data_IF_172589360476
#
_entry.id   IF_172589360476
#
_cell.length_a   1.000
_cell.length_b   1.000
_cell.length_c   1.000
_cell.angle_alpha   90.00
_cell.angle_beta   90.00
_cell.angle_gamma   90.00
#
_symmetry.space_group_name_H-M   'P 1'
#
loop_
_entity.id
_entity.type
_entity.pdbx_description
1 polymer ?
#
# COMPACT_ATOMS: atom_id res chain seq x y z
N UNK A 1 -18.94 12.99 10.61
CA UNK A 1 -20.12 11.64 11.28
C UNK A 1 -20.63 11.36 9.99
N UNK A 2 -20.26 10.22 9.54
CA UNK A 2 -21.22 10.06 7.45
C UNK A 2 -22.61 9.82 7.66
N UNK A 3 -23.58 10.35 7.01
CA UNK A 3 -24.99 10.90 7.23
C UNK A 3 -25.49 8.93 7.33
N UNK A 4 -26.44 8.77 7.98
CA UNK A 4 -26.89 7.53 8.35
C UNK A 4 -28.81 8.22 7.99
N UNK A 5 -28.80 6.90 6.68
CA UNK A 5 -30.56 7.24 6.28
C UNK A 5 -31.57 6.85 7.23
N UNK A 6 -32.54 7.60 7.02
CA UNK A 6 -33.74 7.28 7.98
C UNK A 6 -34.79 6.60 6.65
N UNK A 7 -35.16 5.59 7.42
CA UNK A 7 -36.33 4.79 6.12
C UNK A 7 -38.10 5.55 6.68
N UNK A 8 -38.46 5.47 5.86
CA UNK A 8 -40.14 6.43 6.12
C UNK A 8 -40.86 5.13 5.49
N UNK A 9 -41.72 4.70 6.45
CA UNK A 9 -42.56 3.42 6.04
C UNK A 9 -44.19 4.29 6.16
N UNK A 10 -44.36 3.86 4.94
CA UNK A 10 -46.11 4.07 4.71
C UNK A 10 -47.05 3.63 5.44
N UNK A 11 -46.63 3.15 6.99
CA UNK A 11 -47.53 2.16 7.35
C UNK A 11 -46.92 2.36 8.95
N UNK A 12 -47.38 2.76 10.22
CA UNK A 12 -47.15 3.03 11.17
C UNK A 12 -47.38 1.42 12.40
N UNK A 13 -47.30 0.79 12.61
CA UNK A 13 -48.51 -0.46 13.03
C UNK A 13 -47.60 -0.24 14.77
N UNK A 14 -48.50 -0.76 15.43
CA UNK A 14 -48.25 -1.08 16.76
C UNK A 14 -47.15 -2.35 17.06
N UNK A 15 -46.04 -2.47 17.84
CA UNK A 15 -45.04 -3.55 17.81
C UNK A 15 -46.10 -4.72 18.55
N UNK A 16 -47.01 -4.46 19.71
CA UNK A 16 -47.67 -5.09 20.35
C UNK A 16 -48.80 -5.66 20.20
N UNK A 17 -49.75 -4.60 19.71
CA UNK A 17 -51.10 -5.07 19.41
C UNK A 17 -51.40 -5.26 17.82
N UNK A 18 -50.32 -5.14 16.69
CA UNK A 18 -50.27 -5.43 15.23
C UNK A 18 -51.26 -4.34 14.68
N UNK A 19 -51.87 -3.39 15.33
CA UNK A 19 -53.03 -2.67 15.02
C UNK A 19 -52.37 -1.20 13.92
N UNK A 20 -53.05 -0.84 13.04
CA UNK A 20 -52.40 0.30 12.10
C UNK A 20 -52.82 1.62 12.84
N UNK A 21 -51.82 2.59 13.48
CA UNK A 21 -51.85 3.19 14.22
C UNK A 21 -52.42 4.63 13.49
N UNK A 22 -51.49 4.49 12.40
CA UNK A 22 -51.06 5.73 10.91
C UNK A 22 -51.55 5.17 9.33
N UNK A 23 -52.06 5.17 9.03
CA UNK A 23 -51.90 5.06 7.52
C UNK A 23 -51.41 6.39 6.44
N UNK A 24 -49.97 6.07 6.12
CA UNK A 24 -49.46 7.26 5.41
C UNK A 24 -49.92 6.64 4.19
N UNK A 25 -49.50 8.04 3.04
CA UNK A 25 -50.11 8.18 1.60
C UNK A 25 -48.92 7.37 1.17
N UNK A 26 -49.65 6.33 -0.15
CA UNK A 26 -48.69 5.92 -0.97
C UNK A 26 -46.96 6.55 -1.73
N UNK A 27 -47.71 7.77 -1.47
CA UNK A 27 -46.85 8.71 -1.51
C UNK A 27 -45.60 9.33 -1.41
N UNK A 28 -45.91 9.19 -0.20
CA UNK A 28 -44.68 9.68 1.39
C UNK A 28 -43.61 9.10 1.22
N UNK A 29 -44.06 7.68 1.50
CA UNK A 29 -42.25 6.77 2.02
C UNK A 29 -41.40 7.22 0.51
N UNK A 30 -41.80 6.57 -0.58
CA UNK A 30 -41.34 6.39 -1.52
C UNK A 30 -40.37 7.76 -2.44
N UNK A 31 -41.40 8.95 -1.84
CA UNK A 31 -40.70 10.33 -2.45
C UNK A 31 -39.59 10.51 -1.64
N UNK A 32 -40.09 10.32 -0.19
CA UNK A 32 -38.96 10.57 1.47
C UNK A 32 -37.77 9.83 1.22
N UNK A 33 -37.95 8.26 1.10
CA UNK A 33 -36.62 7.26 0.90
C UNK A 33 -35.49 7.55 -0.43
N UNK A 34 -36.48 8.37 -1.40
CA UNK A 34 -35.98 8.80 -2.54
C UNK A 34 -35.08 10.19 -2.62
N UNK A 35 -35.52 10.72 -1.55
CA UNK A 35 -34.68 12.46 -1.19
C UNK A 35 -33.64 11.62 -0.09
N UNK A 36 -33.87 10.97 0.81
CA UNK A 36 -33.33 10.15 1.89
C UNK A 36 -32.02 9.94 1.07
N UNK A 37 -31.81 9.05 -0.08
CA UNK A 37 -31.03 8.29 -1.20
C UNK A 37 -30.22 9.45 -1.30
N UNK A 38 -30.68 10.50 -2.11
CA UNK A 38 -30.28 11.56 -2.95
C UNK A 38 -29.21 12.69 -1.69
N UNK A 39 -29.80 12.38 -0.31
CA UNK A 39 -28.65 13.17 1.06
C UNK A 39 -27.51 12.15 1.08
N UNK A 40 -27.81 11.06 1.28
CA UNK A 40 -26.65 10.13 1.87
C UNK A 40 -25.75 10.10 0.18
N UNK A 41 -26.24 9.95 -1.06
CA UNK A 41 -25.74 10.28 -1.80
C UNK A 41 -24.65 11.79 -2.04
N UNK A 42 -25.35 12.48 -2.04
CA UNK A 42 -24.46 13.87 -1.90
C UNK A 42 -23.36 13.82 -0.37
N UNK A 43 -23.90 12.99 0.64
CA UNK A 43 -22.66 12.66 1.78
C UNK A 43 -21.66 12.20 1.28
N UNK A 44 -21.48 11.12 0.57
CA UNK A 44 -20.71 10.21 0.01
C UNK A 44 -19.67 10.76 -0.85
N UNK A 45 -20.64 11.77 -1.43
CA UNK A 45 -19.35 12.70 -2.54
C UNK A 45 -18.95 13.78 -2.02
N UNK A 46 -19.29 14.30 -1.14
CA UNK A 46 -18.75 15.34 0.48
C UNK A 46 -17.45 14.86 0.73
N UNK A 47 -17.45 13.43 1.73
CA UNK A 47 -16.39 12.71 2.17
C UNK A 47 -15.29 12.80 1.18
N UNK A 48 -15.67 11.95 0.33
CA UNK A 48 -14.50 12.00 -1.16
C UNK A 48 -14.18 13.05 -1.69
N UNK A 49 -14.74 14.61 -1.18
CA UNK A 49 -14.04 15.66 -1.62
C UNK A 49 -13.22 15.99 -0.75
N UNK A 50 -13.58 16.09 0.39
CA UNK A 50 -13.04 16.66 1.25
C UNK A 50 -11.19 15.92 1.75
N UNK A 51 -11.21 14.31 1.39
CA UNK A 51 -10.45 14.02 1.45
C UNK A 51 -9.71 13.60 -0.21
N UNK A 52 -9.81 14.49 -0.84
CA UNK A 52 -9.39 14.88 -1.91
C UNK A 52 -8.44 16.12 -1.81
N UNK A 53 -9.44 16.95 -0.91
CA UNK A 53 -9.15 18.45 -0.70
C UNK A 53 -7.80 18.39 0.06
N UNK A 54 -7.61 17.18 1.22
CA UNK A 54 -6.60 16.92 2.56
C UNK A 54 -5.03 16.45 1.49
N UNK A 55 -5.90 15.58 0.66
CA UNK A 55 -4.25 15.12 -0.23
C UNK A 55 -3.96 16.38 -0.90
N UNK A 56 -4.54 17.27 -1.90
CA UNK A 56 -4.34 18.30 -2.10
C UNK A 56 -3.57 19.68 -0.93
N UNK A 57 -3.98 19.88 -0.01
CA UNK A 57 -3.30 20.61 0.79
C UNK A 57 -2.00 20.03 1.16
N UNK A 58 -1.74 18.58 1.61
CA UNK A 58 -0.83 17.98 2.04
C UNK A 58 0.51 17.79 0.85
N UNK A 59 0.00 18.66 -0.37
CA UNK A 59 0.46 18.12 -1.35
C UNK A 59 1.32 19.58 -1.82
N UNK A 60 0.76 20.49 -1.43
CA UNK A 60 1.08 22.23 -1.89
C UNK A 60 1.45 22.38 -0.48
N UNK A 61 1.64 21.94 0.65
CA UNK A 61 2.15 22.49 2.19
C UNK A 61 3.92 21.77 1.68
N UNK A 62 3.42 20.65 1.62
CA UNK A 62 5.23 19.96 1.46
C UNK A 62 5.66 20.78 0.64
N UNK A 63 5.67 21.15 -0.67
CA UNK A 63 5.98 22.03 -1.61
C UNK A 63 6.62 23.48 -1.60
N UNK A 64 6.29 24.26 -0.48
CA UNK A 64 6.13 25.35 -0.23
C UNK A 64 6.99 25.83 1.06
N UNK A 65 7.15 24.99 2.00
CA UNK A 65 7.84 25.16 3.01
C UNK A 65 9.66 25.40 2.83
N UNK A 66 9.86 25.06 1.94
CA UNK A 66 11.57 25.59 1.84
C UNK A 66 11.88 25.26 0.66
N UNK A 67 12.47 26.51 0.33
CA UNK A 67 13.05 26.97 -1.45
C UNK A 67 14.19 26.03 -1.49
N UNK A 68 13.69 25.20 -2.80
CA UNK A 68 14.69 24.09 -3.17
C UNK A 68 14.42 22.73 -2.65
N UNK A 69 13.75 22.43 -1.64
CA UNK A 69 13.10 21.26 -1.73
C UNK A 69 12.17 20.35 -2.74
N UNK A 70 13.08 19.91 -3.77
CA UNK A 70 12.67 18.56 -4.79
C UNK A 70 12.16 17.16 -4.23
N UNK A 71 11.73 17.04 -2.49
CA UNK A 71 11.41 15.72 -2.50
C UNK A 71 10.41 15.89 -1.65
N UNK A 72 8.68 15.98 -2.19
CA UNK A 72 7.68 15.73 -1.75
C UNK A 72 7.25 14.07 -1.04
N UNK A 73 7.37 13.91 0.15
CA UNK A 73 7.36 12.68 0.62
C UNK A 73 5.96 12.58 1.62
N UNK A 74 4.81 12.24 0.82
CA UNK A 74 3.52 12.63 1.53
C UNK A 74 2.21 11.13 1.05
N UNK A 75 2.27 10.27 1.71
CA UNK A 75 1.27 9.20 1.31
C UNK A 75 -0.13 9.35 2.64
N UNK A 76 -0.81 9.39 2.04
CA UNK A 76 -2.15 9.64 2.15
C UNK A 76 -2.70 7.94 2.75
N UNK A 77 -1.98 6.93 2.41
CA UNK A 77 -2.33 5.72 3.12
C UNK A 77 -3.56 5.31 2.45
N UNK A 78 -4.31 5.57 1.52
CA UNK A 78 -5.21 5.48 0.60
C UNK A 78 -5.73 4.89 -0.41
N UNK A 79 -4.56 3.92 -0.63
CA UNK A 79 -4.02 3.16 -1.43
C UNK A 79 -3.92 3.38 -3.35
N UNK A 80 -3.99 5.10 -3.24
CA UNK A 80 -4.00 5.77 -4.77
C UNK A 80 -2.20 5.82 -5.29
N UNK A 81 -1.87 5.07 -5.59
CA UNK A 81 -0.82 5.64 -5.94
C UNK A 81 -0.41 6.76 -6.82
N UNK A 82 0.53 7.61 -6.39
CA UNK A 82 1.03 8.10 -7.24
C UNK A 82 2.09 7.97 -8.25
N UNK A 83 2.18 8.66 -9.51
CA UNK A 83 3.09 8.36 -10.55
C UNK A 83 4.11 8.26 -10.43
N UNK A 84 4.25 10.03 -9.50
CA UNK A 84 5.74 10.64 -9.30
C UNK A 84 6.59 9.77 -8.43
N UNK A 85 5.96 9.82 -7.02
CA UNK A 85 6.35 9.30 -5.87
C UNK A 85 5.96 7.80 -5.57
N UNK A 86 6.41 6.90 -6.19
CA UNK A 86 6.07 5.70 -6.25
C UNK A 86 7.28 4.80 -5.09
N UNK A 87 6.96 4.14 -4.34
CA UNK A 87 8.10 3.36 -3.61
C UNK A 87 8.50 2.66 -4.95
N UNK A 88 10.03 1.99 -4.68
CA UNK A 88 10.69 1.11 -5.70
C UNK A 88 10.66 -0.19 -4.87
N UNK A 89 9.72 -1.05 -5.67
CA UNK A 89 9.19 -2.29 -5.57
C UNK A 89 10.23 -3.24 -6.04
N UNK A 90 11.37 -2.61 -6.52
CA UNK A 90 12.14 -3.49 -7.19
C UNK A 90 13.17 -4.48 -6.34
N UNK A 91 12.71 -6.01 -6.23
CA UNK A 91 13.23 -7.09 -5.51
C UNK A 91 13.73 -8.06 -6.19
N UNK A 92 14.62 -8.81 -5.74
CA UNK A 92 14.98 -9.81 -6.85
C UNK A 92 15.78 -11.33 -5.19
N UNK A 93 15.66 -12.17 -5.77
CA UNK A 93 15.84 -13.59 -5.26
C UNK A 93 17.78 -13.39 -4.91
N UNK A 94 18.64 -14.11 -3.63
CA UNK A 94 19.79 -14.25 -4.34
C UNK A 94 20.41 -15.73 -3.87
N UNK A 95 20.81 -16.09 -5.51
CA UNK A 95 21.15 -17.17 -5.58
C UNK A 95 22.63 -18.11 -4.68
N UNK A 96 23.72 -17.21 -4.66
CA UNK A 96 25.07 -17.14 -3.84
C UNK A 96 25.16 -15.96 -3.84
N UNK A 97 26.61 -15.96 -2.56
CA UNK A 97 27.02 -14.72 -2.56
C UNK A 97 28.70 -15.48 -2.37
N UNK A 98 29.45 -14.37 -2.78
CA UNK A 98 30.72 -14.68 -3.15
C UNK A 98 31.89 -13.57 -3.10
N UNK A 99 32.37 -13.16 -1.47
CA UNK A 99 32.64 -11.61 -1.24
C UNK A 99 31.59 -10.86 -1.80
N UNK A 100 32.22 -9.86 -2.50
CA UNK A 100 31.27 -8.43 -3.21
C UNK A 100 30.21 -9.12 -3.90
N UNK A 101 30.71 -9.82 -4.13
CA UNK A 101 29.61 -10.74 -5.73
C UNK A 101 28.46 -11.22 -5.11
N UNK A 102 26.85 -10.67 -5.64
CA UNK A 102 25.86 -11.58 -5.44
C UNK A 102 25.67 -11.88 -6.72
N UNK A 103 25.42 -13.04 -6.97
CA UNK A 103 24.74 -13.82 -7.92
C UNK A 103 22.82 -13.81 -7.41
N UNK A 104 22.19 -13.23 -8.40
CA UNK A 104 20.44 -13.02 -8.55
C UNK A 104 19.96 -14.12 -9.31
N UNK A 105 18.94 -14.09 -9.32
CA UNK A 105 18.23 -14.38 -9.87
C UNK A 105 17.28 -13.37 -11.36
N UNK A 106 17.06 -11.91 -10.82
CA UNK A 106 17.47 -11.24 -11.77
C UNK A 106 17.99 -9.67 -11.93
N UNK A 107 18.56 -9.03 -12.81
CA UNK A 107 19.10 -7.50 -12.52
C UNK A 107 18.35 -6.55 -12.63
N UNK A 108 16.88 -6.55 -13.11
CA UNK A 108 16.25 -5.79 -13.78
C UNK A 108 15.83 -5.11 -12.89
N UNK A 109 15.83 -3.36 -13.60
CA UNK A 109 15.73 -2.83 -12.42
C UNK A 109 16.77 -2.39 -11.13
N UNK A 110 18.00 -2.68 -11.31
CA UNK A 110 18.77 -2.10 -10.39
C UNK A 110 19.77 -1.56 -11.30
N UNK A 111 20.16 -0.46 -11.24
CA UNK A 111 21.27 0.39 -11.50
C UNK A 111 22.81 0.60 -10.46
N UNK A 112 23.98 0.62 -10.65
CA UNK A 112 25.20 1.43 -10.12
C UNK A 112 24.94 2.46 -9.64
N UNK A 113 25.14 2.48 -7.90
CA UNK A 113 25.42 3.48 -7.46
C UNK A 113 23.87 3.80 -6.79
N UNK A 114 23.04 2.56 -6.96
CA UNK A 114 21.96 2.63 -6.12
C UNK A 114 22.32 1.57 -4.51
N UNK A 115 21.39 2.09 -3.54
CA UNK A 115 21.64 1.47 -2.27
C UNK A 115 20.68 0.47 -2.57
N UNK A 116 20.76 -0.61 -2.00
CA UNK A 116 20.11 -2.43 -1.74
C UNK A 116 20.02 -2.68 -0.50
N UNK A 117 18.84 -3.13 0.09
CA UNK A 117 19.20 -3.99 0.91
C UNK A 117 18.91 -5.35 0.78
N UNK A 118 19.81 -6.31 1.54
CA UNK A 118 19.88 -7.40 1.63
C UNK A 118 19.26 -7.96 2.95
N UNK A 119 18.46 -8.44 2.76
CA UNK A 119 17.28 -9.15 3.51
C UNK A 119 16.84 -11.05 3.81
N UNK A 120 16.94 -11.25 4.99
CA UNK A 120 16.69 -12.48 5.44
C UNK A 120 15.95 -12.53 6.96
N UNK A 121 15.29 -13.75 6.71
CA UNK A 121 14.56 -14.21 8.18
C UNK A 121 15.39 -13.36 9.34
N UNK A 122 16.61 -13.51 9.65
CA UNK A 122 17.69 -13.30 10.75
C UNK A 122 18.41 -11.81 10.49
N UNK A 123 18.76 -11.72 9.31
CA UNK A 123 19.83 -10.57 9.20
C UNK A 123 18.68 -9.56 7.91
N UNK A 124 19.70 -8.29 8.33
CA UNK A 124 19.16 -6.98 6.99
C UNK A 124 20.33 -6.26 7.31
N UNK A 125 21.09 -6.10 6.29
CA UNK A 125 21.73 -4.99 5.85
C UNK A 125 21.74 -3.66 4.66
N UNK A 126 22.15 -2.80 4.69
CA UNK A 126 22.12 -2.00 3.33
C UNK A 126 23.61 -1.95 2.87
N UNK A 127 23.92 -2.25 1.26
CA UNK A 127 24.89 -2.13 0.93
C UNK A 127 24.93 -0.91 -0.70
N UNK A 128 25.78 -0.83 -1.34
CA UNK A 128 25.87 0.03 -2.60
C UNK A 128 26.56 -1.00 -3.52
N UNK A 129 25.60 -0.87 -4.85
CA UNK A 129 25.73 -1.37 -6.06
C UNK A 129 27.05 -0.61 -6.77
N UNK A 130 28.29 -1.12 -6.91
CA UNK A 130 29.09 -0.73 -7.44
C UNK A 130 29.68 -1.15 -9.05
N UNK A 131 29.07 -2.65 -9.14
CA UNK A 131 28.78 -3.16 -10.89
C UNK A 131 27.79 -3.84 -10.65
N UNK A 132 27.24 -4.28 -12.38
CA UNK A 132 26.25 -5.35 -12.74
C UNK A 132 26.49 -5.79 -13.63
N UNK A 133 26.51 -7.07 -14.05
CA UNK A 133 26.98 -7.81 -14.77
C UNK A 133 25.90 -8.37 -15.19
N UNK A 134 24.66 -8.43 -16.73
CA UNK A 134 23.59 -8.59 -16.79
C UNK A 134 23.63 -10.14 -17.28
N UNK A 135 24.98 -10.68 -17.82
CA UNK A 135 24.97 -11.69 -18.58
C UNK A 135 25.04 -12.86 -16.99
N UNK A 136 25.99 -12.67 -16.80
CA UNK A 136 25.80 -13.61 -15.53
C UNK A 136 25.16 -13.06 -14.16
N UNK A 137 24.08 -12.45 -14.20
CA UNK A 137 23.37 -12.00 -13.33
C UNK A 137 23.66 -11.77 -12.26
N UNK A 138 25.38 -10.94 -12.06
CA UNK A 138 25.92 -10.65 -10.67
C UNK A 138 26.22 -9.22 -10.63
N UNK A 139 25.78 -8.63 -9.05
CA UNK A 139 25.97 -7.67 -8.62
C UNK A 139 27.10 -7.52 -7.56
N UNK A 140 27.35 -6.67 -8.24
CA UNK A 140 28.85 -6.21 -7.14
C UNK A 140 28.68 -5.32 -6.17
N UNK A 141 29.06 -5.08 -5.11
CA UNK A 141 28.85 -4.36 -3.73
C UNK A 141 29.76 -3.58 -3.74
N UNK A 142 29.60 -2.67 -2.81
CA UNK A 142 30.82 -2.00 -2.46
C UNK A 142 32.23 -2.47 -0.95
N UNK A 143 31.10 -3.10 -0.18
CA UNK A 143 31.53 -3.94 0.46
C UNK A 143 31.23 -5.96 0.59
N UNK A 144 31.76 -6.72 1.42
CA UNK A 144 31.46 -8.26 1.44
C UNK A 144 29.91 -7.91 2.53
N UNK A 145 28.91 -8.31 2.53
CA UNK A 145 27.84 -8.59 3.72
C UNK A 145 28.69 -9.29 4.72
N UNK A 146 28.37 -8.94 5.91
CA UNK A 146 28.74 -9.33 7.11
C UNK A 146 28.34 -10.58 7.82
N UNK A 147 26.81 -10.34 7.53
CA UNK A 147 26.08 -11.62 7.72
C UNK A 147 26.02 -12.55 6.74
N UNK A 148 25.76 -13.70 6.84
CA UNK A 148 25.40 -14.75 5.77
C UNK A 148 24.01 -14.79 5.54
N UNK A 149 23.82 -15.20 4.12
CA UNK A 149 22.62 -15.11 3.03
C UNK A 149 22.18 -16.34 2.56
N UNK A 150 21.54 -16.93 2.76
CA UNK A 150 20.90 -18.29 2.17
C UNK A 150 20.44 -17.86 0.83
N UNK A 151 20.53 -18.85 -0.10
CA UNK A 151 19.94 -18.92 -1.22
C UNK A 151 18.49 -18.69 -0.51
N UNK A 152 17.60 -17.70 -1.49
CA UNK A 152 16.30 -17.56 -1.10
C UNK A 152 16.08 -16.34 -0.50
N UNK A 153 17.48 -15.43 -0.14
CA UNK A 153 17.25 -14.25 0.42
C UNK A 153 17.06 -13.61 -0.51
N UNK A 154 16.00 -12.32 0.10
CA UNK A 154 15.96 -11.02 -1.04
C UNK A 154 16.85 -10.14 -1.01
N UNK A 155 17.36 -9.63 -2.11
CA UNK A 155 18.02 -8.11 -2.62
C UNK A 155 16.84 -7.41 -3.09
N UNK A 156 16.55 -6.16 -2.59
CA UNK A 156 15.49 -4.92 -2.74
C UNK A 156 16.18 -3.52 -2.70
N UNK A 157 15.52 -2.85 -3.57
CA UNK A 157 15.47 -1.47 -3.16
C UNK A 157 14.53 -0.93 -1.56
N UNK A 158 13.56 -1.17 -1.51
CA UNK A 158 12.93 -1.58 -0.58
C UNK A 158 12.20 -2.69 -0.09
N UNK A 159 12.14 -2.90 1.74
CA UNK A 159 11.29 -3.98 2.04
C UNK A 159 10.23 -3.31 3.13
N UNK A 160 9.99 -2.31 2.32
CA UNK A 160 8.72 -1.66 3.36
C UNK A 160 7.78 -2.07 2.21
N UNK A 161 6.38 -2.76 2.81
CA UNK A 161 4.83 -2.73 2.17
C UNK A 161 4.10 -1.80 2.90
N UNK A 162 3.33 -1.40 1.99
CA UNK A 162 2.18 -0.43 2.94
C UNK A 162 0.65 -1.35 2.81
N UNK A 163 0.16 -1.19 3.99
CA UNK A 163 -1.08 -1.70 4.72
C UNK A 163 -1.84 -0.77 4.54
N UNK A 164 -2.71 -0.39 3.52
CA UNK A 164 -3.95 0.16 3.15
C UNK A 164 -5.05 -0.05 4.11
N UNK A 165 -5.13 -1.28 4.87
CA UNK A 165 -6.38 -1.52 5.07
C UNK A 165 -5.91 -0.95 6.88
N UNK A 166 -4.78 -1.69 7.42
CA UNK A 166 -4.44 -1.05 8.85
C UNK A 166 -3.57 0.37 8.58
N UNK A 167 -3.44 1.43 7.77
CA UNK A 167 -3.23 2.65 7.42
C UNK A 167 -2.19 2.72 7.98
N UNK A 168 -0.84 1.85 7.75
CA UNK A 168 0.71 1.42 8.30
C UNK A 168 1.44 1.11 7.17
N UNK A 169 2.74 1.36 7.27
CA UNK A 169 3.58 0.59 6.51
C UNK A 169 4.55 -0.38 7.45
N UNK A 170 4.37 -1.32 6.92
CA UNK A 170 4.70 -2.90 7.25
C UNK A 170 6.47 -3.40 6.72
N UNK A 171 7.15 -4.04 7.37
CA UNK A 171 8.03 -5.02 6.35
C UNK A 171 7.20 -5.80 5.52
N UNK A 172 7.47 -5.84 4.54
CA UNK A 172 6.87 -6.64 3.65
C UNK A 172 7.60 -8.40 4.35
N UNK A 173 6.58 -9.21 3.40
CA UNK A 173 6.89 -10.37 3.32
C UNK A 173 8.37 -10.94 3.11
N UNK A 174 9.74 -11.79 3.44
CA UNK A 174 10.63 -12.41 3.18
C UNK A 174 9.80 -14.04 3.46
N UNK A 175 9.32 -14.25 2.64
CA UNK A 175 8.92 -16.15 2.27
C UNK A 175 10.04 -16.69 2.29
N UNK A 176 10.32 -17.66 3.32
CA UNK A 176 11.60 -18.89 2.63
C UNK A 176 10.83 -20.31 2.26
N UNK A 177 11.28 -20.62 1.05
CA UNK A 177 10.38 -21.95 0.74
C UNK A 177 11.50 -23.06 1.18
N UNK A 178 11.25 -24.23 1.38
CA UNK A 178 11.77 -25.15 1.97
C UNK A 178 11.65 -26.51 0.90
N UNK A 179 12.07 -26.98 -0.32
CA UNK A 179 11.59 -28.15 -0.86
C UNK A 179 12.16 -29.22 -0.44
N UNK A 180 11.26 -30.13 0.13
CA UNK A 180 11.83 -31.87 0.36
C UNK A 180 11.34 -32.65 -1.07
N UNK A 181 12.39 -33.51 -1.61
CA UNK A 181 12.28 -34.24 -2.81
C UNK A 181 11.93 -35.82 -2.04
N UNK A 182 10.86 -35.99 -2.42
CA UNK A 182 10.59 -37.18 -1.96
C UNK A 182 11.08 -38.30 -2.85
N UNK A 183 11.88 -38.66 -1.99
CA UNK A 183 12.33 -40.29 -3.20
C UNK A 183 11.13 -41.38 -3.02
N UNK A 184 10.39 -41.82 -3.94
CA UNK A 184 9.66 -42.99 -3.97
C UNK A 184 10.16 -43.99 -4.31
#
# INVERSE_FOLDING_TARGET
MPYERQFWADRLVNPETGETIQEGTRYTARRMNHIEEGIKGIDDIVIKMENRILHLHAKITTGDRTAGNNGIFVDTFDGIQDAVISLDKTRTTIQSISGTNVTVASVAGFAVGQEVTLASVNNQEERIITAINALTQVITLNAAPTATYSSNAILARSTVEIDTVAKRMRRGSIDTYSVRIAVT
#
